data_IF_518386865390
#
_entry.id   IF_518386865390
#
_cell.length_a   1.000
_cell.length_b   1.000
_cell.length_c   1.000
_cell.angle_alpha   90.00
_cell.angle_beta   90.00
_cell.angle_gamma   90.00
#
_symmetry.space_group_name_H-M   'P 1'
#
loop_
_entity.id
_entity.type
_entity.pdbx_description
1 polymer ?
#
# COMPACT_ATOMS: atom_id res chain seq x y z
N UNK A 1 -9.00 1.17 -16.83
CA UNK A 1 -8.12 0.76 -15.23
C UNK A 1 -7.51 2.50 -15.55
N UNK A 2 -7.60 3.07 -14.30
CA UNK A 2 -7.02 4.20 -14.11
C UNK A 2 -5.64 4.46 -14.32
N UNK A 3 -5.05 5.18 -14.67
CA UNK A 3 -3.34 4.82 -14.89
C UNK A 3 -2.77 5.27 -13.25
N UNK A 4 -2.11 4.76 -12.54
CA UNK A 4 -1.58 4.90 -11.24
C UNK A 4 -1.01 6.04 -11.64
N UNK A 5 -1.58 7.16 -10.50
CA UNK A 5 -0.41 8.25 -11.01
C UNK A 5 1.29 8.34 -10.85
N UNK A 6 2.03 8.72 -11.94
CA UNK A 6 3.60 8.76 -11.37
C UNK A 6 3.75 9.53 -10.16
N UNK A 7 3.96 9.12 -9.09
CA UNK A 7 4.70 10.19 -7.74
C UNK A 7 6.25 10.38 -7.79
N UNK A 8 6.85 9.49 -8.22
CA UNK A 8 7.91 9.45 -8.51
C UNK A 8 8.61 10.61 -8.80
N UNK A 9 8.21 11.64 -9.72
CA UNK A 9 8.86 13.32 -9.39
C UNK A 9 8.41 13.65 -8.56
N UNK A 10 8.06 13.44 -7.50
CA UNK A 10 7.72 14.42 -6.07
C UNK A 10 8.57 13.63 -4.97
N UNK A 11 9.37 13.04 -5.47
CA UNK A 11 10.43 12.13 -4.70
C UNK A 11 9.49 11.38 -3.48
N UNK A 12 8.16 11.28 -3.60
CA UNK A 12 7.77 10.07 -2.40
C UNK A 12 8.49 8.69 -2.76
N UNK A 13 9.30 8.35 -1.62
CA UNK A 13 10.29 7.44 -1.45
C UNK A 13 9.38 5.79 -1.29
N UNK A 14 8.41 5.92 -0.34
CA UNK A 14 7.43 4.91 -0.10
C UNK A 14 5.83 5.86 -0.33
N UNK A 15 5.36 4.49 -1.18
CA UNK A 15 4.02 4.25 -2.29
C UNK A 15 3.49 3.02 -1.82
N UNK A 16 2.20 2.85 -1.52
CA UNK A 16 1.16 1.92 -1.30
C UNK A 16 0.01 2.30 -1.80
N UNK A 17 -0.30 0.89 -2.48
CA UNK A 17 -1.13 0.28 -3.50
C UNK A 17 -2.34 -0.59 -2.68
N UNK A 18 -3.50 0.38 -1.90
CA UNK A 18 -4.26 -0.58 -1.61
C UNK A 18 -5.28 -0.99 -2.35
N UNK A 19 -5.76 -2.28 -2.82
CA UNK A 19 -6.69 -2.76 -3.38
C UNK A 19 -7.75 -3.12 -2.84
N UNK A 20 -9.01 -2.03 -3.48
CA UNK A 20 -10.44 -2.87 -2.33
C UNK A 20 -11.12 -3.93 -3.16
N UNK A 21 -12.13 -5.10 -2.49
CA UNK A 21 -12.62 -5.59 -3.04
C UNK A 21 -13.86 -5.22 -4.24
N UNK A 22 -14.16 -4.10 -3.99
CA UNK A 22 -14.95 -3.09 -4.79
C UNK A 22 -15.01 -1.52 -4.59
N UNK A 23 -15.27 -0.60 -5.49
CA UNK A 23 -14.71 1.21 -5.06
C UNK A 23 -15.43 0.93 -3.86
N UNK A 24 -15.81 0.87 -2.56
CA UNK A 24 -15.92 1.43 -1.25
C UNK A 24 -16.20 -0.29 -0.37
N UNK A 25 -15.52 -1.34 -0.88
CA UNK A 25 -15.13 -2.09 -0.37
C UNK A 25 -14.19 -2.62 0.57
N UNK A 26 -13.96 -3.76 1.38
CA UNK A 26 -13.22 -3.83 2.36
C UNK A 26 -11.55 -3.82 1.25
N UNK A 27 -10.39 -3.75 1.88
CA UNK A 27 -9.54 -3.70 1.40
C UNK A 27 -8.90 -4.99 1.86
N UNK A 28 -8.41 -5.60 0.40
CA UNK A 28 -8.04 -7.05 0.45
C UNK A 28 -6.81 -7.35 -0.01
N UNK A 29 -5.84 -6.26 -0.77
CA UNK A 29 -4.38 -6.64 -0.87
C UNK A 29 -3.65 -5.05 -0.69
N UNK A 30 -2.47 -5.27 -0.59
CA UNK A 30 -1.52 -3.81 -0.43
C UNK A 30 -0.42 -4.77 -1.42
N UNK A 31 -0.09 -3.97 -1.82
CA UNK A 31 1.72 -3.52 -2.70
C UNK A 31 2.19 -2.42 -2.59
N UNK A 32 3.46 -2.81 -1.65
CA UNK A 32 4.13 -1.56 -1.27
C UNK A 32 5.24 -1.38 -2.53
N UNK A 33 5.19 -0.37 -2.85
CA UNK A 33 6.71 0.47 -3.37
C UNK A 33 7.54 1.33 -2.96
N UNK A 34 8.96 1.33 -3.49
CA UNK A 34 9.84 1.98 -3.12
C UNK A 34 10.11 2.60 -4.02
N UNK A 35 10.67 3.94 -3.95
CA UNK A 35 11.47 4.57 -4.85
C UNK A 35 12.58 4.18 -5.17
N UNK A 36 13.66 4.14 -6.08
CA UNK A 36 14.34 3.75 -6.02
C UNK A 36 15.50 5.05 -6.69
N UNK A 37 17.32 4.42 -6.75
CA UNK A 37 17.87 5.69 -7.04
C UNK A 37 17.55 5.98 -8.56
N UNK A 38 16.97 5.19 -9.29
CA UNK A 38 17.19 5.16 -10.84
C UNK A 38 15.34 6.12 -10.60
N UNK A 39 14.69 6.51 -10.04
CA UNK A 39 13.62 6.92 -9.84
C UNK A 39 12.41 6.19 -10.45
N UNK A 40 12.67 4.94 -9.94
CA UNK A 40 11.35 3.98 -10.30
C UNK A 40 10.85 3.81 -9.25
N UNK A 41 9.71 3.03 -9.32
CA UNK A 41 8.96 2.19 -8.05
C UNK A 41 9.32 0.64 -8.55
N UNK A 42 10.20 0.28 -7.11
CA UNK A 42 10.10 -1.27 -7.58
C UNK A 42 9.09 -1.58 -6.30
N UNK A 43 8.87 -3.36 -6.38
CA UNK A 43 7.60 -3.95 -5.38
C UNK A 43 8.54 -4.00 -4.43
N UNK A 44 8.17 -3.53 -3.06
CA UNK A 44 9.11 -3.85 -1.50
C UNK A 44 8.35 -5.00 -1.24
N UNK A 45 7.22 -5.19 -1.26
CA UNK A 45 6.25 -6.48 -0.53
C UNK A 45 4.85 -5.84 -1.27
N UNK A 46 4.40 -7.17 -0.60
CA UNK A 46 2.99 -7.57 -1.25
C UNK A 46 2.04 -8.53 0.21
N UNK A 47 1.23 -7.73 0.51
CA UNK A 47 0.30 -8.77 1.81
C UNK A 47 -1.23 -8.62 0.62
N UNK A 48 -1.75 -10.07 1.09
CA UNK A 48 -3.04 -10.28 1.14
C UNK A 48 -3.65 -10.17 2.42
N UNK A 49 -4.81 -9.92 2.76
CA UNK A 49 -5.89 -10.06 3.49
C UNK A 49 -6.02 -11.86 4.39
N UNK A 50 -5.96 -12.68 3.21
CA UNK A 50 -5.76 -14.25 3.51
C UNK A 50 -5.08 -14.15 4.38
N UNK A 51 -3.67 -13.66 4.52
CA UNK A 51 -2.84 -13.94 5.16
C UNK A 51 -2.66 -14.16 6.86
N UNK A 52 -3.71 -13.38 7.34
CA UNK A 52 -3.70 -13.22 8.63
C UNK A 52 -2.23 -12.54 9.11
N UNK A 53 -2.05 -11.45 8.33
CA UNK A 53 -0.65 -10.57 9.17
C UNK A 53 -1.39 -9.39 8.72
N UNK A 54 -0.74 -8.58 9.66
CA UNK A 54 -1.07 -7.16 9.91
C UNK A 54 -0.80 -6.73 8.01
N UNK A 55 -1.84 -5.67 7.39
CA UNK A 55 -2.15 -5.03 6.55
C UNK A 55 -0.69 -4.48 5.70
N UNK A 56 -0.43 -3.77 6.80
CA UNK A 56 1.06 -2.89 6.55
C UNK A 56 2.14 -3.42 7.78
N UNK A 57 3.20 -3.33 7.98
CA UNK A 57 4.39 -3.95 8.68
C UNK A 57 5.39 -3.27 8.11
N UNK A 58 5.89 -2.38 8.40
CA UNK A 58 6.77 -1.55 7.68
C UNK A 58 7.46 -0.64 9.22
N UNK A 59 9.33 -0.79 9.09
CA UNK A 59 9.95 0.04 9.69
C UNK A 59 10.34 1.18 9.33
N UNK A 60 10.36 1.61 7.48
CA UNK A 60 11.46 2.41 7.17
C UNK A 60 10.00 2.75 5.89
N UNK A 61 10.10 4.42 6.64
CA UNK A 61 11.11 5.44 6.97
C UNK A 61 10.80 5.60 8.26
N UNK A 62 9.31 4.93 8.96
CA UNK A 62 9.31 5.08 10.36
C UNK A 62 8.50 3.77 10.31
N UNK A 63 8.06 3.35 12.05
CA UNK A 63 7.41 2.02 12.26
C UNK A 63 6.06 2.23 12.17
N UNK A 64 5.70 1.52 11.19
CA UNK A 64 3.88 2.12 10.73
C UNK A 64 3.01 0.38 10.75
N UNK A 65 2.54 0.16 11.84
CA UNK A 65 1.60 -0.95 11.76
C UNK A 65 -0.25 -0.45 11.83
N UNK A 66 -0.66 -0.90 10.13
CA UNK A 66 -1.97 -0.89 10.17
C UNK A 66 -2.56 -2.24 10.28
N UNK A 67 -3.08 -2.35 10.68
CA UNK A 67 -4.42 -3.65 10.39
C UNK A 67 -5.52 -3.52 9.57
N UNK A 68 -5.79 -4.65 9.13
CA UNK A 68 -6.78 -4.28 8.04
C UNK A 68 -8.54 -3.76 8.34
N UNK A 69 -8.69 -4.00 9.46
CA UNK A 69 -9.86 -3.32 10.26
C UNK A 69 -9.67 -1.80 10.44
N UNK A 70 -8.78 -1.25 10.44
CA UNK A 70 -7.81 0.11 10.27
C UNK A 70 -7.56 0.72 8.93
N UNK A 71 -8.20 -0.51 7.73
CA UNK A 71 -7.84 0.19 6.90
C UNK A 71 -9.37 0.18 6.00
N UNK A 72 -10.01 -0.36 6.74
CA UNK A 72 -12.15 -0.55 6.33
C UNK A 72 -12.33 0.81 7.55
N UNK A 73 -11.63 1.77 8.33
CA UNK A 73 -12.39 2.18 9.06
C UNK A 73 -13.28 3.37 8.26
N UNK A 74 -14.16 3.85 8.62
CA UNK A 74 -14.87 4.52 7.27
C UNK A 74 -15.54 3.90 6.16
N UNK A 75 -15.18 2.46 5.95
CA UNK A 75 -16.45 2.18 5.17
C UNK A 75 -17.17 1.47 5.25
N UNK A 76 -18.84 1.54 5.05
CA UNK A 76 -19.90 1.67 5.20
C UNK A 76 -20.96 0.30 4.65
#
# INVERSE_FOLDING_TARGET
>A
MPEAFDWSRYGIQHYWIVRMANDDGPAVSIEMLTLDSDGRYVSNGYRNRSDHVAAIDTLTPFAIVLTWDQLDEGID
#
